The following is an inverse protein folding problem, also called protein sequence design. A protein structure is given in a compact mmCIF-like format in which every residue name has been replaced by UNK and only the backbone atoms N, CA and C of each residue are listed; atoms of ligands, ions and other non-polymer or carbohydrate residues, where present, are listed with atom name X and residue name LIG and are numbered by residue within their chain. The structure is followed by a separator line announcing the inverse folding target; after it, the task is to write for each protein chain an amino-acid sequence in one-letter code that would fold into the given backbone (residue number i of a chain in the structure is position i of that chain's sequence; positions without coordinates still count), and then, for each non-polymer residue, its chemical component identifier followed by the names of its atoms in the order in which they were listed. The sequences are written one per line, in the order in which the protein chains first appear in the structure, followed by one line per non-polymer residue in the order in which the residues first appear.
data_IF_964490219066
#
_entry.id   IF_964490219066
#
_cell.length_a   1.000
_cell.length_b   1.000
_cell.length_c   1.000
_cell.angle_alpha   90.00
_cell.angle_beta   90.00
_cell.angle_gamma   90.00
#
_symmetry.space_group_name_H-M   'P 1'
#
loop_
_entity.id
_entity.type
_entity.pdbx_description
1 polymer ?
#
# COMPACT_ATOMS: atom_id res chain seq x y z
N UNK A 1 10.92 3.07 11.31
CA UNK A 1 10.40 1.92 10.93
C UNK A 1 10.35 1.96 9.24
N UNK A 2 9.70 0.81 8.76
CA UNK A 2 9.12 0.33 6.97
C UNK A 2 8.26 0.57 7.63
N UNK A 3 7.20 1.57 6.46
CA UNK A 3 5.55 1.43 6.79
C UNK A 3 5.04 1.30 5.33
N UNK A 4 4.94 0.17 4.46
CA UNK A 4 4.12 -0.78 3.27
C UNK A 4 3.07 -0.22 3.25
N UNK A 5 2.62 0.79 2.49
CA UNK A 5 1.89 1.67 2.00
C UNK A 5 0.57 0.27 0.64
N UNK A 6 -0.27 0.15 0.83
CA UNK A 6 -0.85 -0.61 -0.12
C UNK A 6 -1.47 0.69 -1.43
N UNK A 7 -1.86 -0.36 -2.31
CA UNK A 7 -2.92 0.29 -3.19
C UNK A 7 -3.84 1.27 -2.77
N UNK A 8 -5.14 0.18 -1.93
CA UNK A 8 -6.15 0.54 -1.22
C UNK A 8 -5.90 1.81 -0.44
N UNK A 9 -4.89 1.98 0.06
CA UNK A 9 -4.20 3.20 1.06
C UNK A 9 -3.61 4.54 0.19
N UNK A 10 -2.98 3.97 -0.39
CA UNK A 10 -2.78 5.23 -1.62
C UNK A 10 -3.84 6.24 -2.43
N UNK A 11 -4.59 5.25 -2.93
CA UNK A 11 -6.23 5.73 -3.70
C UNK A 11 -7.02 6.52 -2.61
N UNK A 12 -7.08 6.23 -1.29
CA UNK A 12 -7.51 7.33 -0.42
C UNK A 12 -6.78 8.91 -0.47
N UNK A 13 -5.70 8.74 -0.91
CA UNK A 13 -4.68 10.19 -0.44
C UNK A 13 -5.27 10.90 -2.28
N UNK A 14 -5.86 10.52 -2.94
CA UNK A 14 -6.07 10.66 -4.70
C UNK A 14 -7.61 10.73 -4.92
N UNK A 15 -8.53 10.62 -3.74
CA UNK A 15 -10.04 11.11 -3.78
C UNK A 15 -10.62 10.96 -2.85
N UNK A 16 -10.91 12.15 -2.59
CA UNK A 16 -11.34 12.70 -1.15
C UNK A 16 -12.33 12.25 -0.16
N UNK A 17 -12.11 11.30 0.46
CA UNK A 17 -12.86 10.53 1.30
C UNK A 17 -12.96 10.71 2.24
N UNK A 18 -13.52 10.15 3.63
CA UNK A 18 -13.58 10.14 5.33
C UNK A 18 -12.03 9.35 5.80
N UNK A 19 -11.29 8.58 5.03
CA UNK A 19 -9.95 8.47 5.20
C UNK A 19 -9.45 9.04 4.88
N UNK A 20 -9.30 9.52 3.65
CA UNK A 20 -8.47 10.51 3.34
C UNK A 20 -7.70 11.31 4.00
N UNK A 21 -8.36 12.05 5.10
CA UNK A 21 -7.40 13.18 5.82
C UNK A 21 -7.00 12.48 7.16
N UNK A 22 -7.43 11.54 7.92
CA UNK A 22 -6.77 10.28 8.89
C UNK A 22 -5.12 9.61 8.30
N UNK A 23 -5.83 9.33 7.03
CA UNK A 23 -4.35 8.90 6.61
C UNK A 23 -3.50 9.80 5.69
N UNK A 24 -3.53 10.78 5.04
CA UNK A 24 -2.75 12.04 5.12
C UNK A 24 -2.12 12.61 6.63
N UNK A 25 -2.66 12.82 7.63
CA UNK A 25 -1.66 12.71 9.07
C UNK A 25 -1.01 11.75 9.52
N UNK A 26 -1.40 10.49 9.85
CA UNK A 26 -0.87 9.43 9.80
C UNK A 26 0.69 9.06 8.99
N UNK A 27 0.26 9.47 7.67
CA UNK A 27 1.24 8.86 6.72
C UNK A 27 2.59 10.35 7.33
N UNK A 28 2.13 11.46 7.44
CA UNK A 28 2.89 12.70 7.43
C UNK A 28 3.32 12.84 9.01
N UNK A 29 2.83 11.96 9.86
CA UNK A 29 3.24 11.79 11.05
C UNK A 29 4.36 10.87 11.06
N UNK A 30 3.91 9.47 10.34
CA UNK A 30 5.03 8.80 10.09
C UNK A 30 6.58 9.19 9.48
N UNK A 31 6.62 9.99 8.33
CA UNK A 31 7.73 10.83 7.68
C UNK A 31 8.08 11.38 8.45
N UNK A 32 7.51 12.19 9.41
CA UNK A 32 7.78 13.30 10.71
C UNK A 32 9.05 12.53 11.72
N UNK A 33 8.30 11.36 12.33
CA UNK A 33 9.32 10.15 13.31
C UNK A 33 10.49 9.78 12.23
N UNK A 34 10.66 10.11 10.98
CA UNK A 34 11.71 9.53 10.38
C UNK A 34 11.15 7.97 10.05
N UNK A 35 10.18 7.53 9.85
CA UNK A 35 9.88 6.26 9.26
C UNK A 35 9.91 6.18 7.31
N UNK A 36 10.16 4.94 6.76
CA UNK A 36 10.31 5.06 5.72
C UNK A 36 8.82 4.40 4.90
N UNK A 37 8.19 5.24 3.86
CA UNK A 37 6.90 4.88 3.56
C UNK A 37 7.42 4.36 2.13
N UNK A 38 6.93 2.99 1.96
CA UNK A 38 8.01 2.05 0.85
C UNK A 38 6.52 1.41 0.39
N UNK A 39 6.36 1.43 -0.74
CA UNK A 39 5.75 0.63 -1.76
C UNK A 39 6.69 -0.08 -2.83
N UNK A 40 5.75 -1.55 -3.21
CA UNK A 40 6.33 -1.62 -4.61
C UNK A 40 6.22 -1.47 -5.87
N UNK A 41 6.84 -1.46 -6.93
CA UNK A 41 6.24 -0.81 -8.23
C UNK A 41 4.98 -1.47 -8.81
N UNK A 42 4.16 -2.37 -7.79
CA UNK A 42 3.10 -2.89 -8.67
C UNK A 42 2.32 -0.88 -8.32
N UNK A 43 2.14 -0.82 -6.94
CA UNK A 43 1.73 0.64 -6.77
C UNK A 43 1.12 1.64 -8.05
N UNK A 44 2.87 1.51 -8.72
CA UNK A 44 2.94 2.55 -9.74
C UNK A 44 1.55 2.44 -10.82
N UNK A 45 1.51 0.94 -10.96
CA UNK A 45 0.65 0.28 -12.32
C UNK A 45 -0.95 0.58 -11.73
N UNK A 46 -0.78 0.10 -10.43
CA UNK A 46 -1.89 -0.19 -9.97
C UNK A 46 -3.00 1.51 -10.04
N UNK A 47 -2.32 2.64 -9.15
CA UNK A 47 -2.74 3.58 -8.97
C UNK A 47 -2.86 4.34 -10.28
N UNK A 48 -2.30 4.26 -11.48
CA UNK A 48 -2.42 5.00 -12.90
C UNK A 48 -3.55 4.22 -13.79
N UNK A 49 -3.72 2.70 -13.18
CA UNK A 49 -4.90 2.40 -13.84
C UNK A 49 -6.08 2.91 -12.76
N UNK A 50 -5.92 2.41 -12.14
CA UNK A 50 -7.13 3.06 -10.81
C UNK A 50 -7.82 4.42 -11.29
N UNK A 51 -6.71 5.42 -11.43
CA UNK A 51 -6.84 6.95 -11.77
C UNK A 51 -7.82 7.25 -13.33
N UNK A 52 -7.10 6.41 -14.28
CA UNK A 52 -7.88 6.16 -15.76
C UNK A 52 -9.15 5.58 -15.47
N UNK A 53 -9.39 4.76 -14.49
CA UNK A 53 -10.86 4.15 -14.53
C UNK A 53 -11.44 4.94 -13.84
N UNK A 54 -11.59 5.29 -12.55
CA UNK A 54 -12.66 6.00 -11.33
C UNK A 54 -12.60 7.82 -11.26
N UNK A 55 -12.23 8.26 -12.18
CA UNK A 55 -12.09 9.67 -12.07
C UNK A 55 -11.59 10.59 -13.33
N UNK A 56 -11.31 10.00 -14.63
CA UNK A 56 -9.67 10.86 -15.08
C UNK A 56 -8.97 11.89 -13.89
N UNK A 57 -8.51 11.31 -13.27
CA UNK A 57 -7.60 12.17 -12.11
C UNK A 57 -6.66 13.17 -13.03
N UNK A 58 -6.06 13.61 -12.77
CA UNK A 58 -4.86 14.80 -13.05
C UNK A 58 -3.63 13.67 -12.85
N UNK A 59 -2.73 13.23 -14.09
CA UNK A 59 -1.52 12.46 -13.90
C UNK A 59 -0.75 13.34 -13.07
N UNK A 60 -0.64 14.27 -12.89
CA UNK A 60 -0.13 15.36 -11.97
C UNK A 60 -0.09 15.01 -10.67
N UNK A 61 -1.61 14.40 -9.84
CA UNK A 61 -1.60 14.38 -8.91
C UNK A 61 -1.48 12.86 -8.78
N UNK A 62 -1.45 12.08 -9.45
CA UNK A 62 -1.18 10.45 -9.37
C UNK A 62 0.74 10.47 -9.11
N UNK A 63 1.11 11.38 -10.19
CA UNK A 63 2.51 11.68 -9.87
C UNK A 63 3.35 11.85 -8.47
N UNK A 64 2.02 12.85 -7.86
CA UNK A 64 2.72 13.68 -6.28
C UNK A 64 2.37 12.21 -5.29
N UNK A 65 1.33 12.06 -5.17
CA UNK A 65 1.24 10.77 -4.53
C UNK A 65 2.55 9.50 -4.68
N UNK A 66 2.48 9.12 -6.21
CA UNK A 66 3.68 8.22 -6.16
C UNK A 66 5.17 8.65 -5.53
N UNK A 67 5.46 10.03 -5.94
CA UNK A 67 6.50 10.44 -5.46
C UNK A 67 6.64 10.87 -4.08
N UNK A 68 5.87 10.36 -3.19
CA UNK A 68 5.98 10.84 -1.73
C UNK A 68 6.17 9.13 -1.04
N UNK A 69 6.18 8.08 -1.63
CA UNK A 69 6.31 6.60 -1.36
C UNK A 69 7.75 6.45 -2.29
N UNK A 70 8.69 5.65 -1.61
CA UNK A 70 9.95 4.46 -1.84
C UNK A 70 9.24 3.44 -2.90
N UNK A 71 9.08 3.86 -3.66
CA UNK A 71 9.03 1.95 -4.22
C UNK A 71 10.15 1.50 -4.94
N UNK A 72 9.83 0.07 -4.57
CA UNK A 72 10.42 -0.94 -4.80
C UNK A 72 10.22 -2.31 -5.95
N UNK A 73 11.22 -2.83 -6.39
CA UNK A 73 11.23 -3.55 -7.92
C UNK A 73 10.66 -4.62 -7.37
N UNK A 74 9.13 -5.31 -8.05
CA UNK A 74 8.68 -6.63 -7.57
C UNK A 74 9.40 -7.22 -8.50
N UNK A 75 10.52 -8.71 -7.75
CA UNK A 75 11.23 -9.37 -8.23
C UNK A 75 10.54 -10.57 -8.18
N UNK A 76 11.15 -11.77 -8.84
CA UNK A 76 10.48 -13.26 -9.02
C UNK A 76 9.95 -13.53 -7.82
N UNK A 77 11.27 -13.48 -6.79
CA UNK A 77 10.82 -14.19 -5.83
C UNK A 77 9.41 -13.86 -5.17
N UNK A 78 9.41 -12.38 -5.17
CA UNK A 78 7.95 -12.08 -5.16
C UNK A 78 6.87 -12.50 -5.37
N UNK A 79 6.72 -12.42 -6.40
CA UNK A 79 5.83 -13.37 -7.28
C UNK A 79 5.69 -15.00 -6.80
N UNK A 80 6.62 -15.43 -6.99
CA UNK A 80 6.75 -17.11 -6.53
C UNK A 80 6.03 -17.13 -5.03
N UNK A 81 6.72 -16.44 -4.21
CA UNK A 81 6.34 -16.35 -2.58
C UNK A 81 4.65 -15.76 -2.35
N UNK A 82 4.43 -14.89 -3.37
CA UNK A 82 2.74 -14.43 -3.62
C UNK A 82 1.72 -15.65 -3.78
N UNK A 83 2.57 -16.45 -4.99
CA UNK A 83 1.64 -17.30 -5.28
C UNK A 83 1.80 -18.87 -4.25
N UNK A 84 2.50 -18.64 -3.27
CA UNK A 84 2.84 -19.92 -2.32
C UNK A 84 1.97 -19.54 -1.14
N UNK A 85 1.44 -18.17 -1.13
CA UNK A 85 0.52 -17.56 0.83
C UNK A 85 -0.36 -18.25 0.70
N UNK A 86 -1.04 -18.56 1.55
CA UNK A 86 -2.36 -18.93 1.96
C UNK A 86 -3.11 -18.15 2.28
N UNK A 87 -4.54 -18.72 1.79
CA UNK A 87 -5.52 -17.47 2.56
C UNK A 87 -6.38 -17.00 0.99
N UNK A 88 -6.11 -17.06 0.35
CA UNK A 88 -7.04 -16.72 -1.22
C UNK A 88 -6.83 -15.43 -1.87
N UNK A 89 -6.16 -14.40 -1.32
CA UNK A 89 -5.88 -13.10 -1.62
C UNK A 89 -5.89 -13.28 -3.30
N UNK A 90 -6.30 -11.97 -3.48
CA UNK A 90 -5.99 -11.65 -5.50
C UNK A 90 -4.73 -11.54 -5.42
N UNK A 91 -4.43 -11.61 -6.73
CA UNK A 91 -3.05 -11.99 -6.95
C UNK A 91 -1.85 -10.65 -7.19
N UNK A 92 -2.35 -9.22 -6.80
CA UNK A 92 -1.78 -8.16 -6.76
C UNK A 92 -2.16 -8.00 -4.69
N UNK A 93 -2.37 -8.00 -4.66
CA UNK A 93 -2.29 -8.38 -2.78
C UNK A 93 -1.66 -9.35 -2.50
N UNK A 94 -1.69 -10.26 -2.86
CA UNK A 94 -0.55 -11.39 -2.64
C UNK A 94 0.61 -10.74 -3.08
N UNK A 95 0.80 -9.94 -4.16
CA UNK A 95 1.95 -9.76 -4.15
C UNK A 95 2.36 -8.40 -3.48
N UNK A 96 1.66 -7.67 -3.37
CA UNK A 96 2.03 -6.25 -2.13
C UNK A 96 2.18 -7.00 -0.61
N UNK A 97 1.55 -8.03 -0.36
CA UNK A 97 1.80 -8.91 1.14
C UNK A 97 3.25 -9.57 0.85
N UNK A 98 3.34 -10.33 -0.45
CA UNK A 98 4.84 -10.96 -0.74
C UNK A 98 5.98 -9.44 -0.62
N UNK A 99 5.85 -8.65 -0.62
CA UNK A 99 6.71 -7.47 -1.01
C UNK A 99 6.57 -6.79 0.58
N UNK A 100 5.90 -6.62 0.97
CA UNK A 100 5.76 -6.07 1.95
C UNK A 100 6.53 -7.02 2.76
N UNK A 101 6.76 -8.25 3.22
CA UNK A 101 7.16 -9.61 4.04
C UNK A 101 8.46 -9.62 3.75
N UNK A 102 8.74 -9.02 1.93
CA UNK A 102 10.17 -9.11 1.80
C UNK A 102 11.38 -7.68 2.46
N UNK A 103 10.44 -6.95 2.57
CA UNK A 103 11.09 -5.89 3.07
C UNK A 103 11.23 -5.59 3.95
N UNK A 104 10.84 -6.67 4.96
CA UNK A 104 10.67 -6.46 6.59
C UNK A 104 10.05 -5.75 7.03
N UNK A 105 8.49 -5.10 6.52
CA UNK A 105 7.69 -3.89 6.74
C UNK A 105 7.33 -4.30 8.25
N UNK A 106 7.66 -3.16 9.51
CA UNK A 106 7.32 -3.28 10.34
C UNK A 106 5.01 -2.91 10.77
N UNK A 107 4.90 -2.56 9.22
CA UNK A 107 3.29 -1.94 9.30
C UNK A 107 3.07 -2.15 8.26
N UNK A 108 1.96 -2.76 7.81
CA UNK A 108 1.16 -2.26 6.34
C UNK A 108 -0.10 -1.46 6.48
N UNK A 109 -0.49 -0.64 5.61
CA UNK A 109 -1.39 0.24 5.57
C UNK A 109 -2.47 0.52 4.31
N UNK A 110 -3.38 -0.76 4.60
CA UNK A 110 -4.72 -0.89 3.64
C UNK A 110 -5.77 -0.76 3.91
N UNK A 111 -6.50 -1.07 3.43
CA UNK A 111 -8.29 -0.59 3.21
C UNK A 111 -9.00 -1.83 2.79
N UNK A 112 -8.28 -2.99 2.18
CA UNK A 112 -8.60 -4.36 2.25
C UNK A 112 -8.51 -4.90 3.53
N UNK A 113 -9.74 -5.48 3.44
CA UNK A 113 -10.14 -6.11 5.35
C UNK A 113 -9.01 -7.88 4.75
N UNK A 114 -9.32 -8.09 3.99
CA UNK A 114 -8.53 -9.29 3.47
C UNK A 114 -7.15 -9.52 3.72
N UNK A 115 -6.56 -8.34 3.07
CA UNK A 115 -5.01 -8.14 2.63
C UNK A 115 -4.37 -7.99 3.99
N UNK A 116 -4.98 -7.13 4.92
CA UNK A 116 -4.83 -6.81 6.19
C UNK A 116 -4.97 -8.03 7.39
N UNK A 117 -5.65 -8.65 7.15
CA UNK A 117 -5.83 -10.17 8.26
C UNK A 117 -4.67 -10.77 7.66
N UNK A 118 -4.51 -10.80 6.22
CA UNK A 118 -3.10 -11.60 5.92
C UNK A 118 -1.84 -11.16 6.57
N UNK A 119 -2.29 -10.02 6.50
CA UNK A 119 -1.02 -9.33 7.01
C UNK A 119 -0.46 -9.41 8.50
N UNK A 120 -1.31 -9.43 9.22
CA UNK A 120 -1.44 -9.35 10.68
C UNK A 120 -1.36 -10.50 10.76
N UNK A 121 -1.59 -12.12 10.44
CA UNK A 121 -1.20 -13.17 10.00
C UNK A 121 -0.33 -13.74 9.74
N UNK A 122 0.73 -13.04 9.25
CA UNK A 122 2.39 -12.94 8.28
C UNK A 122 2.91 -12.08 9.40
N UNK A 123 2.57 -11.80 10.64
CA UNK A 123 3.02 -11.04 11.69
C UNK A 123 3.39 -9.32 11.25
N UNK A 124 2.96 -9.04 10.68
CA UNK A 124 2.98 -7.74 10.36
C UNK A 124 2.22 -6.27 11.46
N UNK A 125 2.17 -5.38 11.77
CA UNK A 125 1.19 -4.64 12.35
C UNK A 125 0.05 -4.26 11.37
N UNK A 126 -0.88 -4.05 11.41
CA UNK A 126 -1.65 -3.49 10.44
C UNK A 126 -2.20 -2.39 10.68
N UNK A 127 -2.57 -1.16 9.88
CA UNK A 127 -3.47 0.11 9.88
C UNK A 127 -4.16 0.07 9.10
N UNK A 128 -5.41 0.68 9.36
CA UNK A 128 -6.28 1.47 8.32
C UNK A 128 -6.77 2.63 8.87
N UNK A 129 -5.97 4.18 8.90
CA UNK A 129 -6.24 5.15 9.43
C UNK A 129 -7.64 6.17 9.13
N UNK A 130 -8.50 5.72 9.99
CA UNK A 130 -10.11 6.39 9.40
C UNK A 130 -10.81 5.44 9.54
N UNK A 131 -10.53 4.17 9.11
CA UNK A 131 -11.87 2.94 9.60
C UNK A 131 -11.26 2.57 10.82
N UNK A 132 -12.98 2.12 11.52
CA UNK A 132 -13.24 1.66 12.92
C UNK A 132 -12.76 0.68 12.56
#
# INVERSE_FOLDING_TARGET
MIVYVDTSAALKLLIDETESAPLADELTAAAARGDRLISSMLLYTELHCAARRRARLAPELVNSVVNSISLVDVTRADLLYAAALAGGLRSADAIHLAAAIRLQADMLVAYDGELLTAAASAGLRTLAPGQG
#
